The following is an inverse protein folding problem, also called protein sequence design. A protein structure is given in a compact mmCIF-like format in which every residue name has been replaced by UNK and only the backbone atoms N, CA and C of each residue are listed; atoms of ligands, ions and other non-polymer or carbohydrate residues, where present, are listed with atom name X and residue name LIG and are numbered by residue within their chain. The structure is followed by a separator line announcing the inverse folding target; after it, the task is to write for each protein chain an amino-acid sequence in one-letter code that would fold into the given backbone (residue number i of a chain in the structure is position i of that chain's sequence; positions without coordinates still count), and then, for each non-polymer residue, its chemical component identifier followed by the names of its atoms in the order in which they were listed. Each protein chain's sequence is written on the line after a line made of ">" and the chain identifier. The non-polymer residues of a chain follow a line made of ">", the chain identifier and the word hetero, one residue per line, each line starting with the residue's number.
data_IF_090456766316
#
_entry.id   IF_090456766316
#
_cell.length_a   1.000
_cell.length_b   1.000
_cell.length_c   1.000
_cell.angle_alpha   90.00
_cell.angle_beta   90.00
_cell.angle_gamma   90.00
#
_symmetry.space_group_name_H-M   'P 1'
#
loop_
_entity.id
_entity.type
_entity.pdbx_description
1 polymer ?
#
# COMPACT_ATOMS: atom_id res chain seq x y z
N UNK A 1 -28.76 1.37 -2.24
CA UNK A 1 -27.81 1.69 -2.56
C UNK A 1 -26.81 2.18 -2.88
N UNK A 2 -26.78 2.21 -3.56
CA UNK A 2 -25.63 1.84 -4.00
C UNK A 2 -25.04 1.98 -3.38
N UNK A 3 -24.35 1.61 -2.85
CA UNK A 3 -23.60 1.28 -2.87
C UNK A 3 -22.34 1.80 -3.07
N UNK A 4 -21.85 2.08 -2.79
CA UNK A 4 -20.76 2.72 -3.47
C UNK A 4 -19.46 2.19 -3.29
N UNK A 5 -19.16 1.67 -4.40
CA UNK A 5 -17.83 0.90 -3.67
C UNK A 5 -17.22 2.13 -4.81
N UNK A 6 -16.31 2.64 -3.97
CA UNK A 6 -15.14 3.41 -4.64
C UNK A 6 -14.16 3.04 -4.40
N UNK A 7 -13.17 3.29 -5.77
CA UNK A 7 -12.02 2.81 -5.30
C UNK A 7 -11.21 4.10 -5.12
N UNK A 8 -10.68 4.34 -3.55
CA UNK A 8 -10.22 5.85 -3.55
C UNK A 8 -9.02 5.24 -2.81
N UNK A 9 -8.47 5.76 -3.78
CA UNK A 9 -7.15 5.34 -3.77
C UNK A 9 -5.97 6.21 -2.46
N UNK A 10 -6.59 7.28 -2.07
CA UNK A 10 -6.00 8.27 -0.74
C UNK A 10 -6.61 7.19 0.70
N UNK A 11 -8.03 6.84 0.35
CA UNK A 11 -8.01 5.93 1.45
C UNK A 11 -7.37 4.61 1.50
N UNK A 12 -7.51 4.00 0.15
CA UNK A 12 -6.36 2.92 0.75
C UNK A 12 -5.07 2.90 0.60
N UNK A 13 -4.32 3.71 0.25
CA UNK A 13 -3.18 4.44 0.86
C UNK A 13 -3.02 4.51 2.50
N UNK A 14 -3.88 5.22 3.08
CA UNK A 14 -4.00 5.25 4.70
C UNK A 14 -4.13 3.98 5.18
N UNK A 15 -5.22 3.15 4.81
CA UNK A 15 -5.50 1.82 4.85
C UNK A 15 -4.06 0.85 5.37
N UNK A 16 -3.23 1.26 4.17
CA UNK A 16 -1.85 0.51 3.81
C UNK A 16 -0.84 0.98 5.17
N UNK A 17 -0.85 2.24 5.29
CA UNK A 17 -0.01 2.72 6.05
C UNK A 17 -0.47 2.14 7.42
N UNK A 18 -1.76 2.43 7.91
CA UNK A 18 -2.11 1.73 9.16
C UNK A 18 -2.06 0.07 9.52
N UNK A 19 -2.48 -0.37 8.07
CA UNK A 19 -2.05 -1.59 8.77
C UNK A 19 -0.41 -2.29 8.96
N UNK A 20 0.20 -1.63 7.85
CA UNK A 20 1.75 -1.67 7.97
C UNK A 20 2.28 -1.29 9.46
N UNK A 21 1.91 -0.12 9.95
CA UNK A 21 2.16 0.33 11.57
C UNK A 21 1.34 -0.69 12.45
N UNK A 22 0.35 -1.43 12.11
CA UNK A 22 -0.63 -2.12 13.39
C UNK A 22 0.58 -3.28 12.82
N UNK A 23 0.84 -3.62 12.46
CA UNK A 23 1.99 -4.76 11.67
C UNK A 23 3.23 -4.55 12.53
N UNK A 24 3.21 -3.58 13.28
CA UNK A 24 4.76 -3.25 13.25
C UNK A 24 6.12 -3.54 12.45
N UNK A 25 5.95 -3.39 11.13
CA UNK A 25 6.73 -3.01 10.43
C UNK A 25 7.26 -1.63 9.60
N UNK A 26 8.80 -1.49 9.61
CA UNK A 26 9.24 -0.19 9.56
C UNK A 26 8.87 -0.19 7.71
N UNK A 27 9.31 0.71 7.08
CA UNK A 27 8.80 0.65 5.63
C UNK A 27 9.86 -0.03 5.26
N UNK A 28 11.37 -0.02 5.44
CA UNK A 28 12.34 -1.01 5.16
C UNK A 28 11.53 -2.28 5.26
N UNK A 29 11.36 -2.99 5.82
CA UNK A 29 10.97 -4.05 6.22
C UNK A 29 9.45 -4.39 5.07
N UNK A 30 8.78 -3.77 5.12
CA UNK A 30 8.21 -4.29 4.17
C UNK A 30 8.02 -4.28 2.76
N UNK A 31 8.95 -3.01 2.22
CA UNK A 31 9.60 -3.18 0.92
C UNK A 31 9.98 -4.33 0.49
N UNK A 32 10.77 -4.89 1.60
CA UNK A 32 12.10 -6.05 1.23
C UNK A 32 10.88 -7.15 1.24
N UNK A 33 9.80 -7.36 2.35
CA UNK A 33 8.94 -8.89 2.34
C UNK A 33 7.66 -8.59 1.21
N UNK A 34 7.11 -7.27 0.15
CA UNK A 34 6.46 -7.00 -0.78
C UNK A 34 7.34 -6.92 -1.98
N UNK A 35 8.90 -6.99 -1.55
CA UNK A 35 9.76 -7.25 -3.00
C UNK A 35 9.42 -6.15 -3.87
N UNK A 36 9.57 -5.12 -3.47
CA UNK A 36 9.66 -3.73 -4.09
C UNK A 36 11.00 -2.89 -3.10
N UNK A 37 10.71 -1.49 -3.60
CA UNK A 37 12.44 -1.11 -3.61
C UNK A 37 11.55 -0.17 -2.55
N UNK A 38 12.23 0.18 -1.36
CA UNK A 38 11.79 1.35 -0.87
C UNK A 38 11.40 3.07 -0.98
N UNK A 39 12.19 3.62 -2.23
CA UNK A 39 11.64 4.74 -2.78
C UNK A 39 10.13 4.00 -3.46
N UNK A 40 9.74 2.91 -3.95
CA UNK A 40 8.37 2.67 -4.57
C UNK A 40 7.26 2.86 -3.27
N UNK A 41 7.97 2.23 -1.98
CA UNK A 41 6.96 1.91 -0.63
C UNK A 41 6.97 3.40 -0.40
N UNK A 42 8.22 4.13 -0.28
CA UNK A 42 7.56 5.70 0.17
C UNK A 42 6.62 6.35 -0.87
N UNK A 43 6.46 6.65 -2.12
CA UNK A 43 5.84 7.10 -3.11
C UNK A 43 4.60 6.55 -2.53
N UNK A 44 4.58 4.95 -3.03
CA UNK A 44 3.22 5.03 -2.29
C UNK A 44 2.22 5.09 -1.30
N UNK A 45 3.00 5.20 -0.50
CA UNK A 45 2.12 5.69 0.95
C UNK A 45 2.80 7.05 0.79
N UNK A 46 3.54 7.87 0.35
CA UNK A 46 2.77 9.07 -0.30
C UNK A 46 1.66 9.55 -0.88
N UNK A 47 0.78 8.66 -1.61
CA UNK A 47 -0.52 8.90 -2.27
C UNK A 47 -0.12 9.21 -3.95
N UNK A 48 1.60 8.91 -4.20
CA UNK A 48 1.76 9.05 -5.42
C UNK A 48 1.15 7.89 -6.13
N UNK A 49 0.53 8.74 -7.66
CA UNK A 49 -0.21 7.69 -8.67
C UNK A 49 0.89 6.82 -9.68
N UNK A 50 2.09 7.41 -9.92
CA UNK A 50 3.21 6.76 -10.65
C UNK A 50 3.47 5.82 -10.31
N UNK A 51 2.64 4.44 -9.01
CA UNK A 51 3.20 3.37 -8.81
C UNK A 51 2.72 2.66 -9.80
N UNK A 52 3.45 1.17 -10.20
CA UNK A 52 2.40 0.52 -11.46
C UNK A 52 1.67 -0.21 -10.16
N UNK A 53 0.31 -0.76 -10.98
CA UNK A 53 -0.41 -2.06 -10.63
C UNK A 53 0.55 -2.66 -10.05
N UNK A 54 1.41 -3.48 -10.87
CA UNK A 54 1.83 -4.58 -9.83
C UNK A 54 2.31 -4.47 -9.18
N UNK A 55 3.13 -3.33 -8.79
CA UNK A 55 3.69 -2.67 -7.75
C UNK A 55 2.83 -2.31 -6.61
N UNK A 56 1.52 -1.66 -6.44
CA UNK A 56 0.91 -1.73 -5.67
C UNK A 56 0.21 -3.12 -5.09
N UNK A 57 -0.28 -3.71 -6.22
CA UNK A 57 -0.79 -5.05 -5.70
C UNK A 57 0.19 -6.20 -4.31
N UNK A 58 1.93 -5.80 -5.28
CA UNK A 58 2.33 -6.16 -4.31
C UNK A 58 2.53 -5.94 -2.38
N UNK A 59 2.43 -4.50 -2.43
CA UNK A 59 2.25 -4.28 -1.70
C UNK A 59 1.09 -4.19 -0.76
N UNK A 60 0.14 -4.20 -1.34
CA UNK A 60 -1.21 -4.71 -0.89
C UNK A 60 -1.57 -6.25 -0.16
N UNK A 61 -0.93 -7.15 -1.01
CA UNK A 61 -1.05 -8.22 -1.01
C UNK A 61 -0.37 -8.66 0.34
N UNK A 62 0.50 -8.34 0.64
CA UNK A 62 1.70 -8.32 2.03
C UNK A 62 1.04 -8.10 2.99
N UNK A 63 0.07 -7.04 2.94
CA UNK A 63 -0.34 -6.35 4.30
C UNK A 63 -1.69 -7.22 4.36
N UNK A 64 -2.25 -7.62 3.30
CA UNK A 64 -3.47 -8.77 3.52
C UNK A 64 -4.83 -8.08 3.15
N UNK A 65 -4.46 -7.07 1.96
CA UNK A 65 -5.44 -6.39 1.51
C UNK A 65 -5.81 -6.37 0.04
N UNK A 66 -5.23 -6.92 -0.30
CA UNK A 66 -6.07 -7.73 -2.07
C UNK A 66 -5.39 -8.91 -2.09
#
# INVERSE_FOLDING_TARGET
>A
MERNIRLDWEGLVQEAIKRRKDQKFTQEELAVLAGVSKPTLNSFEQGKTTITLANALKILRTLGLA
#
